data_IF_539652543105
#
_entry.id   IF_539652543105
#
_cell.length_a   1.000
_cell.length_b   1.000
_cell.length_c   1.000
_cell.angle_alpha   90.00
_cell.angle_beta   90.00
_cell.angle_gamma   90.00
#
_symmetry.space_group_name_H-M   'P 1'
#
loop_
_entity.id
_entity.type
_entity.pdbx_description
1 polymer ?
#
# COMPACT_ATOMS: atom_id res chain seq x y z
N UNK A 1 -13.82 -38.76 -3.36
CA UNK A 1 -14.80 -38.31 -2.95
C UNK A 1 -15.10 -37.21 -1.79
N UNK A 2 -15.35 -36.27 -1.91
CA UNK A 2 -14.98 -34.94 -0.64
C UNK A 2 -16.28 -34.99 0.32
N UNK A 3 -16.29 -35.07 1.30
CA UNK A 3 -17.40 -35.00 2.29
C UNK A 3 -17.22 -33.56 2.96
N UNK A 4 -18.72 -32.93 2.93
CA UNK A 4 -18.75 -31.61 2.98
C UNK A 4 -20.26 -31.66 4.56
N UNK A 5 -19.47 -30.85 5.40
CA UNK A 5 -20.68 -30.62 6.66
C UNK A 5 -21.38 -29.17 6.87
N UNK A 6 -21.93 -28.68 7.21
CA UNK A 6 -22.57 -27.72 7.19
C UNK A 6 -22.97 -27.38 8.80
N UNK A 7 -21.86 -25.94 9.54
CA UNK A 7 -21.69 -25.59 10.29
C UNK A 7 -21.97 -23.83 10.43
N UNK A 8 -22.39 -23.41 11.47
CA UNK A 8 -22.23 -22.10 11.85
C UNK A 8 -20.94 -21.71 12.03
N UNK A 9 -20.60 -20.58 11.70
CA UNK A 9 -18.93 -20.62 12.00
C UNK A 9 -18.97 -18.92 12.01
N UNK A 10 -18.53 -18.19 13.05
CA UNK A 10 -18.07 -16.55 13.45
C UNK A 10 -16.69 -16.55 12.62
N UNK A 11 -16.92 -15.18 11.72
CA UNK A 11 -15.83 -14.83 11.32
C UNK A 11 -15.61 -13.35 11.99
N UNK A 12 -14.53 -13.49 12.07
CA UNK A 12 -13.55 -11.52 12.60
C UNK A 12 -12.99 -11.44 11.40
N UNK A 13 -13.49 -10.13 10.67
CA UNK A 13 -12.78 -9.51 10.07
C UNK A 13 -12.27 -8.08 10.17
N UNK A 14 -11.00 -8.05 9.89
CA UNK A 14 -10.42 -6.37 10.24
C UNK A 14 -11.27 -5.59 9.38
N UNK A 15 -11.44 -4.03 9.36
CA UNK A 15 -12.03 -3.32 8.77
C UNK A 15 -11.02 -2.10 8.59
N UNK A 16 -10.52 -1.55 7.59
CA UNK A 16 -9.73 -0.37 7.26
C UNK A 16 -10.94 0.81 7.88
N UNK A 17 -10.34 1.29 9.21
CA UNK A 17 -10.91 2.45 9.61
C UNK A 17 -10.06 3.80 8.96
N UNK A 18 -9.02 3.98 9.08
CA UNK A 18 -8.36 4.84 8.66
C UNK A 18 -7.01 4.80 7.81
N UNK A 19 -6.45 5.66 7.30
CA UNK A 19 -5.41 5.59 5.92
C UNK A 19 -4.52 6.47 6.91
N UNK A 20 -3.32 6.00 7.39
CA UNK A 20 -2.54 6.93 7.97
C UNK A 20 -1.19 7.05 7.01
N UNK A 21 -0.61 8.62 6.70
CA UNK A 21 0.32 8.55 5.81
C UNK A 21 2.00 8.11 6.30
N UNK A 22 2.73 7.27 5.63
CA UNK A 22 3.60 6.65 6.08
C UNK A 22 5.01 7.68 6.57
N UNK A 23 4.93 8.68 6.18
CA UNK A 23 6.32 9.66 5.98
C UNK A 23 5.60 10.38 7.59
N UNK A 24 4.45 10.98 8.00
CA UNK A 24 4.34 11.92 8.92
C UNK A 24 3.31 11.78 9.98
N UNK A 25 2.86 10.37 9.71
CA UNK A 25 1.80 9.38 10.70
C UNK A 25 0.83 10.42 10.50
N UNK A 26 0.49 11.24 9.85
CA UNK A 26 -0.86 11.46 9.96
C UNK A 26 -2.01 11.19 9.43
N UNK A 27 -3.24 11.25 9.90
CA UNK A 27 -4.63 10.28 9.23
C UNK A 27 -5.06 11.13 8.27
N UNK A 28 -5.30 10.45 6.57
CA UNK A 28 -5.51 10.70 5.70
C UNK A 28 -6.77 11.06 5.85
N UNK A 29 -7.76 12.39 5.69
CA UNK A 29 -9.14 12.14 5.45
C UNK A 29 -9.48 11.96 3.90
N UNK A 30 -9.62 10.98 3.76
CA UNK A 30 -10.36 10.04 2.56
C UNK A 30 -11.88 10.53 2.58
N UNK A 31 -12.68 11.48 3.62
CA UNK A 31 -13.92 11.78 3.04
C UNK A 31 -14.02 13.08 2.56
N UNK A 32 -12.78 14.02 2.43
CA UNK A 32 -12.68 15.39 1.63
C UNK A 32 -12.00 15.21 0.25
N UNK A 33 -13.22 14.87 -0.44
CA UNK A 33 -13.18 14.92 -2.25
C UNK A 33 -12.39 15.89 -2.89
N UNK A 34 -11.86 17.04 -1.61
CA UNK A 34 -11.25 17.89 -2.43
C UNK A 34 -9.40 17.76 -1.81
N UNK A 35 -9.25 17.20 -0.87
CA UNK A 35 -8.32 16.19 -0.53
C UNK A 35 -7.63 15.36 -1.52
N UNK A 36 -5.93 14.68 -2.12
CA UNK A 36 -5.91 14.12 -2.43
C UNK A 36 -4.77 13.58 -2.03
N UNK A 37 -4.35 12.24 -2.08
CA UNK A 37 -3.44 11.84 -1.25
C UNK A 37 -2.90 10.60 -2.43
N UNK A 38 -1.13 10.74 -2.20
CA UNK A 38 -0.91 9.69 -3.15
C UNK A 38 -0.62 7.83 -2.52
N UNK A 39 -0.96 7.46 -3.37
CA UNK A 39 -0.05 5.62 -2.97
C UNK A 39 0.33 5.29 -4.08
N UNK A 40 1.44 4.89 -3.54
CA UNK A 40 2.73 4.10 -3.87
C UNK A 40 2.65 2.66 -3.75
N UNK A 41 3.39 1.84 -4.82
CA UNK A 41 3.47 0.74 -4.71
C UNK A 41 5.11 0.63 -5.56
N UNK A 42 5.60 -0.34 -4.59
CA UNK A 42 6.88 -1.00 -4.80
C UNK A 42 6.90 -2.35 -4.87
N UNK A 43 7.59 -3.24 -6.43
CA UNK A 43 7.68 -4.11 -6.44
C UNK A 43 8.76 -5.03 -7.33
N UNK A 44 9.39 -5.56 -7.24
CA UNK A 44 10.57 -6.46 -7.98
C UNK A 44 9.92 -6.92 -9.31
N UNK A 45 10.42 -6.23 -10.41
CA UNK A 45 9.97 -6.76 -11.64
C UNK A 45 10.50 -7.92 -12.21
N UNK A 46 11.72 -8.83 -11.48
CA UNK A 46 12.70 -9.58 -12.20
C UNK A 46 12.12 -10.70 -11.68
N UNK A 47 11.01 -11.24 -11.37
CA UNK A 47 10.79 -12.81 -11.11
C UNK A 47 9.59 -13.65 -11.85
N UNK A 48 10.39 -14.59 -12.27
CA UNK A 48 9.46 -15.46 -13.00
C UNK A 48 8.11 -16.36 -12.21
N UNK A 49 7.69 -16.74 -12.87
CA UNK A 49 6.17 -17.39 -12.59
C UNK A 49 6.11 -17.93 -11.37
N UNK A 50 7.12 -18.45 -10.35
CA UNK A 50 7.59 -19.42 -9.58
C UNK A 50 7.97 -18.44 -8.25
N UNK A 51 7.64 -17.25 -7.92
CA UNK A 51 8.08 -15.91 -7.35
C UNK A 51 6.68 -15.54 -6.49
N UNK A 52 6.76 -15.45 -5.50
CA UNK A 52 5.56 -14.49 -4.59
C UNK A 52 6.61 -13.40 -4.31
N UNK A 53 5.67 -12.28 -6.02
CA UNK A 53 6.13 -10.93 -5.93
C UNK A 53 6.03 -10.14 -4.42
N UNK A 54 6.72 -10.35 -3.86
CA UNK A 54 7.15 -8.81 -2.09
C UNK A 54 6.54 -7.44 -3.34
N UNK A 55 5.47 -6.19 -3.10
CA UNK A 55 4.70 -5.77 -3.30
C UNK A 55 4.76 -4.84 -1.73
N UNK A 56 5.45 -3.84 -1.68
CA UNK A 56 4.94 -2.45 -0.65
C UNK A 56 4.20 -1.76 -0.98
N UNK A 57 3.29 -1.52 -0.13
CA UNK A 57 2.37 -0.38 -0.55
C UNK A 57 2.89 1.14 0.83
N UNK A 58 2.78 2.09 -0.13
CA UNK A 58 2.97 3.13 0.88
C UNK A 58 1.60 4.44 0.50
N UNK A 59 1.16 5.16 1.62
CA UNK A 59 0.30 6.34 1.77
C UNK A 59 0.90 7.38 2.00
N UNK A 60 0.85 8.28 1.03
CA UNK A 60 1.10 9.85 1.60
C UNK A 60 0.30 11.17 1.12
N UNK A 61 -0.17 12.13 2.51
CA UNK A 61 -1.02 12.62 1.94
C UNK A 61 -0.79 13.84 2.04
N UNK A 62 0.68 14.01 0.99
CA UNK A 62 1.32 15.25 0.33
C UNK A 62 1.88 14.67 -0.23
N UNK A 63 2.35 15.86 -1.44
CA UNK A 63 3.64 15.67 -2.02
C UNK A 63 4.67 15.52 -1.69
N UNK A 64 5.09 16.65 -0.71
CA UNK A 64 6.14 16.51 -0.04
C UNK A 64 6.80 15.10 0.73
N UNK A 65 5.46 14.72 1.53
CA UNK A 65 5.85 13.16 1.66
C UNK A 65 6.26 12.17 0.69
N UNK A 66 5.45 12.49 -0.09
CA UNK A 66 5.80 11.48 -1.02
C UNK A 66 7.54 11.45 -1.55
N UNK A 67 7.93 12.59 -2.05
CA UNK A 67 9.32 13.11 -2.51
C UNK A 67 10.41 13.13 -1.47
N UNK A 68 10.22 13.08 0.03
CA UNK A 68 10.75 12.76 1.05
C UNK A 68 11.39 11.45 1.06
N UNK A 69 10.09 10.54 0.73
CA UNK A 69 10.15 8.95 0.82
C UNK A 69 10.88 8.99 -0.51
N UNK A 70 10.59 9.03 -1.19
CA UNK A 70 11.47 9.16 -2.97
C UNK A 70 12.66 9.35 -2.88
N UNK A 71 12.98 10.25 -1.98
CA UNK A 71 14.73 10.50 -1.68
C UNK A 71 15.16 9.37 -0.87
N UNK A 72 14.63 9.31 0.27
CA UNK A 72 15.17 7.77 1.13
C UNK A 72 15.36 6.44 0.38
N UNK A 73 14.11 6.43 -0.43
CA UNK A 73 14.16 4.88 -1.27
C UNK A 73 14.95 4.92 -2.14
N UNK A 74 15.47 5.91 -3.38
CA UNK A 74 16.59 5.84 -4.20
C UNK A 74 18.37 5.99 -3.52
N UNK A 75 18.23 7.04 -2.32
CA UNK A 75 19.44 7.33 -1.83
C UNK A 75 19.72 5.52 -0.99
N UNK A 76 19.35 4.54 -0.63
CA UNK A 76 19.52 3.54 0.01
C UNK A 76 19.93 2.35 -1.01
N UNK A 77 20.21 2.86 -2.16
CA UNK A 77 20.29 2.12 -3.27
C UNK A 77 18.79 1.19 -3.29
N UNK A 78 17.34 1.64 -4.49
CA UNK A 78 16.52 0.84 -4.65
C UNK A 78 15.98 -0.27 -4.51
N UNK A 79 15.57 -1.19 -3.90
CA UNK A 79 15.63 -2.30 -3.01
C UNK A 79 14.74 -2.82 -4.30
N UNK A 80 14.07 -2.59 -5.03
CA UNK A 80 12.76 -2.62 -6.12
C UNK A 80 13.12 -1.81 -7.31
N UNK A 81 12.69 -2.50 -8.31
CA UNK A 81 12.40 -2.04 -9.65
C UNK A 81 11.87 -1.07 -9.95
N UNK A 82 10.56 -1.69 -9.59
CA UNK A 82 9.64 -0.81 -9.78
C UNK A 82 9.34 0.54 -8.73
N UNK A 83 8.67 1.79 -9.13
CA UNK A 83 7.72 2.63 -8.30
C UNK A 83 6.47 3.06 -8.94
N UNK A 84 5.57 2.56 -8.57
CA UNK A 84 4.16 3.38 -8.93
C UNK A 84 3.71 4.01 -8.33
N UNK A 85 3.16 5.48 -8.69
CA UNK A 85 2.79 6.18 -8.10
C UNK A 85 1.19 6.62 -8.53
N UNK A 86 0.57 6.47 -7.64
CA UNK A 86 -1.10 6.93 -8.17
C UNK A 86 -1.53 8.06 -7.10
N UNK A 87 -2.13 8.94 -7.55
CA UNK A 87 -2.47 9.96 -7.08
C UNK A 87 -4.13 10.26 -6.76
N UNK A 88 -4.61 9.67 -5.63
CA UNK A 88 -6.13 9.57 -5.28
C UNK A 88 -6.68 10.61 -5.08
N UNK A 89 -8.13 11.00 -5.28
CA UNK A 89 -8.80 12.41 -5.27
C UNK A 89 -10.24 12.37 -5.88
#
# INVERSE_FOLDING_TARGET
MRNYEKKEVTIIKEIETEIICDTCKKVINTKDRSAHYYKVRTSHARWGNDSHESAEYWDFCSYECLIEHMNKFFENGANTDNYDIERIG
#
